data_IF_685634716055
#
_entry.id   IF_685634716055
#
_cell.length_a   1.000
_cell.length_b   1.000
_cell.length_c   1.000
_cell.angle_alpha   90.00
_cell.angle_beta   90.00
_cell.angle_gamma   90.00
#
_symmetry.space_group_name_H-M   'P 1'
#
loop_
_entity.id
_entity.type
_entity.pdbx_description
1 polymer ?
#
# COMPACT_ATOMS: atom_id res chain seq x y z
N UNK A 1 2.26 3.14 -5.26
CA UNK A 1 3.18 1.85 -4.97
C UNK A 1 2.37 0.37 -4.71
N UNK A 2 0.73 0.66 -4.39
CA UNK A 2 -0.20 -0.43 -4.09
C UNK A 2 -0.25 -1.31 -5.34
N UNK A 3 -0.57 -0.48 -7.21
CA UNK A 3 -0.24 -0.90 -8.00
C UNK A 3 0.98 -1.74 -8.52
N UNK A 4 1.70 -1.02 -7.89
CA UNK A 4 2.92 -1.91 -7.88
C UNK A 4 3.36 -3.44 -7.56
N UNK A 5 2.75 -3.23 -6.22
CA UNK A 5 3.12 -4.55 -5.12
C UNK A 5 2.35 -5.54 -6.05
N UNK A 6 0.88 -5.49 -7.22
CA UNK A 6 0.70 -6.49 -7.75
C UNK A 6 1.62 -7.02 -8.68
N UNK A 7 2.73 -6.57 -8.75
CA UNK A 7 3.56 -7.46 -9.34
C UNK A 7 5.03 -8.11 -8.30
N UNK A 8 4.64 -8.19 -7.30
CA UNK A 8 5.54 -9.27 -6.35
C UNK A 8 7.05 -8.94 -6.32
N UNK A 9 7.54 -7.71 -7.19
CA UNK A 9 8.31 -7.30 -7.36
C UNK A 9 9.32 -6.58 -5.85
N UNK A 10 10.11 -6.47 -5.17
CA UNK A 10 10.60 -5.80 -3.97
C UNK A 10 10.47 -4.45 -4.20
N UNK A 11 10.03 -3.75 -2.91
CA UNK A 11 9.91 -2.30 -2.96
C UNK A 11 10.36 -1.77 -1.38
N UNK A 12 11.16 -0.35 -2.17
CA UNK A 12 12.02 -0.19 -0.85
C UNK A 12 11.28 1.20 -0.54
N UNK A 13 10.82 1.70 1.00
CA UNK A 13 10.25 2.97 0.96
C UNK A 13 11.49 3.82 1.60
N UNK A 14 11.69 4.92 0.92
CA UNK A 14 12.39 6.05 1.63
C UNK A 14 11.45 7.49 2.20
N UNK A 15 11.37 7.45 3.24
CA UNK A 15 10.46 8.10 3.92
C UNK A 15 10.61 9.45 5.15
N UNK A 16 12.10 9.35 4.65
CA UNK A 16 12.57 10.71 5.75
C UNK A 16 11.66 12.19 5.51
N UNK A 17 10.84 12.52 5.45
CA UNK A 17 9.72 13.27 5.62
C UNK A 17 8.53 13.16 6.08
N UNK A 18 7.96 12.16 6.53
CA UNK A 18 6.78 11.51 6.44
C UNK A 18 6.31 12.29 7.67
N UNK A 19 6.97 12.15 9.11
CA UNK A 19 6.21 13.24 10.09
C UNK A 19 5.45 15.13 9.07
N UNK A 20 6.27 15.40 8.40
CA UNK A 20 5.86 16.17 7.75
C UNK A 20 4.49 16.44 6.75
N UNK A 21 4.97 15.19 6.04
CA UNK A 21 3.97 14.73 5.01
C UNK A 21 2.58 14.67 5.50
N UNK A 22 2.62 13.84 7.10
CA UNK A 22 1.50 13.30 7.46
C UNK A 22 0.75 14.60 8.11
N UNK A 23 1.46 15.38 8.84
CA UNK A 23 0.77 16.22 9.67
C UNK A 23 -0.07 17.68 8.56
N UNK A 24 0.72 17.55 7.16
CA UNK A 24 0.00 18.39 6.05
C UNK A 24 -0.99 17.96 5.41
N UNK A 25 -1.05 16.77 5.00
CA UNK A 25 -1.63 16.29 4.15
C UNK A 25 -2.67 15.09 4.44
N UNK A 26 -2.38 14.80 5.84
CA UNK A 26 -2.78 13.24 6.43
C UNK A 26 -3.04 11.82 5.65
N UNK A 27 -3.15 11.20 6.56
CA UNK A 27 -3.01 9.75 5.11
C UNK A 27 -3.85 9.01 5.43
N UNK A 28 -4.79 8.20 4.87
CA UNK A 28 -5.72 7.40 4.99
C UNK A 28 -5.07 5.97 5.64
N UNK A 29 -3.75 5.80 5.92
CA UNK A 29 -3.37 4.40 6.21
C UNK A 29 -1.61 4.87 6.59
N UNK A 30 -0.92 4.90 7.50
CA UNK A 30 0.47 4.77 8.01
C UNK A 30 1.31 3.53 7.21
N UNK A 31 1.52 3.84 5.92
CA UNK A 31 2.51 2.39 5.21
C UNK A 31 3.48 2.14 6.11
N UNK A 32 4.29 3.02 6.85
CA UNK A 32 5.26 2.73 7.26
C UNK A 32 4.86 1.62 8.19
N UNK A 33 3.87 1.61 9.06
CA UNK A 33 3.23 0.45 10.28
C UNK A 33 3.26 -0.62 9.12
N UNK A 34 2.68 -0.47 7.88
CA UNK A 34 2.94 -2.40 7.33
C UNK A 34 2.95 -1.77 5.99
N UNK A 35 4.27 -1.63 6.12
CA UNK A 35 4.84 -1.37 4.23
C UNK A 35 5.45 -2.83 3.65
N UNK A 36 4.84 -2.37 2.31
CA UNK A 36 5.30 -3.49 0.86
C UNK A 36 6.92 -3.61 0.93
N UNK A 37 7.86 -3.74 2.08
CA UNK A 37 8.99 -4.21 1.81
C UNK A 37 9.97 -2.78 3.43
N UNK A 38 11.01 -3.37 3.25
CA UNK A 38 12.20 -2.45 3.61
C UNK A 38 11.52 -0.54 3.74
N UNK A 39 11.80 -0.12 5.30
CA UNK A 39 11.73 1.53 4.89
C UNK A 39 13.01 2.28 5.52
N UNK A 40 13.54 3.43 4.98
CA UNK A 40 14.76 3.72 5.59
C UNK A 40 14.05 5.11 5.53
N UNK A 41 14.94 6.44 6.54
CA UNK A 41 14.69 7.12 6.79
C UNK A 41 15.82 8.38 6.11
N UNK A 42 16.59 7.73 5.79
CA UNK A 42 18.03 8.84 4.99
C UNK A 42 18.31 8.26 4.06
N UNK A 43 19.00 8.55 2.96
CA UNK A 43 19.77 8.46 1.70
C UNK A 43 20.82 7.35 2.00
N UNK A 44 21.69 8.12 3.23
CA UNK A 44 22.69 6.52 3.52
C UNK A 44 22.51 5.43 4.01
N UNK A 45 20.89 5.18 4.25
CA UNK A 45 21.05 4.12 4.73
C UNK A 45 19.98 2.95 3.49
N UNK A 46 19.37 3.96 2.84
CA UNK A 46 19.27 3.66 1.46
C UNK A 46 20.41 2.89 0.58
N UNK A 47 21.18 3.85 0.62
CA UNK A 47 22.90 3.19 0.38
C UNK A 47 23.17 1.84 0.34
N UNK A 48 23.05 1.83 2.14
CA UNK A 48 23.99 0.99 2.90
C UNK A 48 22.84 -0.52 2.58
N UNK A 49 21.58 -0.01 2.32
CA UNK A 49 20.55 -1.75 2.08
C UNK A 49 21.17 -2.02 0.46
N UNK A 50 21.02 -0.92 -0.53
CA UNK A 50 21.33 -2.03 -2.21
C UNK A 50 22.76 -2.48 -1.93
N UNK A 51 23.56 -1.62 -1.35
CA UNK A 51 24.76 -2.29 -1.11
C UNK A 51 25.07 -3.65 -0.81
N UNK A 52 24.48 -4.17 0.36
CA UNK A 52 24.02 -5.30 1.01
C UNK A 52 23.63 -6.16 0.01
N UNK A 53 22.60 -6.05 -0.98
CA UNK A 53 21.51 -7.05 -1.59
C UNK A 53 20.51 -7.38 -0.17
N UNK A 54 20.38 -6.50 0.76
CA UNK A 54 19.27 -6.53 1.85
C UNK A 54 17.95 -6.17 1.41
N UNK A 55 18.26 -5.51 0.38
CA UNK A 55 16.76 -4.65 0.15
C UNK A 55 15.57 -5.92 -0.53
N UNK A 56 16.16 -7.19 -0.93
CA UNK A 56 15.70 -8.34 -1.54
C UNK A 56 15.61 -9.10 -0.79
N UNK A 57 15.64 -9.26 0.71
CA UNK A 57 15.90 -10.82 1.65
C UNK A 57 14.38 -11.06 2.10
N UNK A 58 14.48 -11.96 2.62
CA UNK A 58 13.34 -13.09 2.97
C UNK A 58 12.45 -12.21 4.16
N UNK A 59 12.50 -10.77 4.98
CA UNK A 59 11.68 -9.33 5.13
C UNK A 59 11.25 -9.56 4.72
N UNK A 60 11.95 -8.48 3.70
CA UNK A 60 10.73 -7.61 2.49
C UNK A 60 10.09 -8.16 1.76
N UNK A 61 10.48 -10.01 1.64
CA UNK A 61 9.36 -11.01 0.81
C UNK A 61 8.60 -11.18 2.06
N UNK A 62 8.61 -11.16 3.09
CA UNK A 62 6.92 -11.36 3.96
C UNK A 62 6.33 -9.68 4.04
N UNK A 63 7.14 -8.61 4.05
CA UNK A 63 6.35 -7.67 4.53
C UNK A 63 5.80 -7.20 2.65
N UNK A 64 6.01 -8.09 1.89
CA UNK A 64 5.32 -7.55 0.19
C UNK A 64 3.88 -8.63 0.41
N UNK A 65 4.28 -10.30 1.14
CA UNK A 65 3.40 -10.91 1.25
C UNK A 65 1.99 -10.31 1.96
N UNK A 66 1.86 -9.84 3.22
CA UNK A 66 1.65 -9.09 4.17
C UNK A 66 0.91 -8.07 3.22
N UNK A 67 1.08 -6.97 2.87
CA UNK A 67 0.70 -6.06 2.39
C UNK A 67 0.11 -6.50 1.11
N UNK A 68 0.33 -7.40 0.12
CA UNK A 68 -0.26 -7.97 -0.98
C UNK A 68 -1.68 -8.27 -0.37
N UNK A 69 -1.68 -8.61 0.26
CA UNK A 69 -2.98 -9.77 1.12
C UNK A 69 -3.79 -8.74 1.77
N UNK A 70 -3.47 -7.55 2.13
CA UNK A 70 -4.16 -6.32 2.51
C UNK A 70 -4.92 -5.64 1.21
N UNK A 71 -3.64 -5.00 0.19
CA UNK A 71 -4.32 -4.15 -0.53
C UNK A 71 -4.21 -4.93 -2.30
N UNK A 72 -4.11 -5.60 -2.57
CA UNK A 72 -4.20 -6.55 -3.45
C UNK A 72 -5.04 -7.43 -3.74
N UNK A 73 -5.94 -7.43 -3.06
CA UNK A 73 -6.84 -8.31 -2.91
C UNK A 73 -7.98 -9.13 -3.68
N UNK A 74 -8.49 -7.94 -4.18
CA UNK A 74 -9.49 -7.48 -5.48
C UNK A 74 -8.60 -7.79 -7.14
N UNK A 75 -7.16 -7.86 -7.51
CA UNK A 75 -7.15 -7.38 -8.56
C UNK A 75 -6.96 -8.72 -9.05
N UNK A 76 -7.89 -8.97 -10.38
CA UNK A 76 -7.82 -10.35 -10.68
C UNK A 76 -7.54 -10.45 -12.62
N UNK A 77 -7.15 -9.17 -12.85
CA UNK A 77 -6.81 -8.96 -14.22
C UNK A 77 -8.52 -8.65 -15.14
N UNK A 78 -9.60 -8.73 -14.68
CA UNK A 78 -10.38 -8.46 -15.43
C UNK A 78 -11.34 -7.32 -15.50
N UNK A 79 -11.01 -6.16 -14.55
CA UNK A 79 -11.86 -4.70 -14.28
C UNK A 79 -12.27 -4.34 -15.53
N UNK A 80 -11.44 -4.18 -16.47
CA UNK A 80 -11.76 -3.84 -17.79
C UNK A 80 -12.90 -4.66 -18.28
N UNK A 81 -12.87 -5.99 -18.68
CA UNK A 81 -13.55 -7.02 -18.77
C UNK A 81 -15.15 -6.77 -18.33
N UNK A 82 -15.34 -6.58 -17.35
CA UNK A 82 -16.40 -6.34 -16.52
C UNK A 82 -17.02 -5.01 -16.43
N UNK A 83 -16.57 -4.08 -16.75
CA UNK A 83 -16.47 -2.92 -16.77
C UNK A 83 -17.48 -2.70 -18.33
N UNK A 84 -16.80 -3.38 -19.78
CA UNK A 84 -17.43 -3.76 -20.92
C UNK A 84 -18.42 -4.40 -21.27
N UNK A 85 -18.59 -5.83 -20.50
CA UNK A 85 -19.78 -6.37 -20.26
C UNK A 85 -21.11 -5.94 -19.97
N UNK A 86 -20.73 -5.21 -18.91
CA UNK A 86 -21.92 -4.60 -18.29
C UNK A 86 -22.63 -3.38 -18.99
N UNK A 87 -21.81 -2.36 -18.99
CA UNK A 87 -21.68 -1.00 -19.44
C UNK A 87 -22.52 -1.00 -20.81
N UNK A 88 -21.30 -1.62 -21.95
CA UNK A 88 -21.32 -2.12 -23.14
C UNK A 88 -22.28 -3.02 -23.84
N UNK A 89 -21.99 -3.97 -23.41
CA UNK A 89 -22.82 -5.19 -23.49
C UNK A 89 -24.41 -5.58 -22.64
N UNK A 90 -24.47 -5.11 -21.68
CA UNK A 90 -26.12 -5.37 -20.57
C UNK A 90 -26.00 -6.61 -20.15
N UNK A 91 -24.32 -6.79 -20.05
CA UNK A 91 -24.43 -8.04 -19.32
C UNK A 91 -24.82 -7.89 -17.80
N UNK A 92 -24.94 -8.40 -16.40
CA UNK A 92 -25.57 -8.52 -15.68
C UNK A 92 -23.99 -8.39 -14.93
N UNK A 93 -23.59 -6.99 -13.99
CA UNK A 93 -22.50 -6.85 -13.10
C UNK A 93 -22.44 -8.31 -12.34
N UNK A 94 -21.30 -9.10 -12.51
CA UNK A 94 -21.40 -10.09 -11.61
C UNK A 94 -20.96 -9.57 -10.04
N UNK A 95 -21.11 -10.76 -8.98
CA UNK A 95 -21.42 -9.97 -7.36
C UNK A 95 -19.79 -10.18 -7.42
N UNK A 96 -19.90 -8.52 -6.32
CA UNK A 96 -18.69 -8.07 -5.69
C UNK A 96 -17.95 -9.22 -4.52
N UNK A 97 -17.13 -10.09 -4.46
CA UNK A 97 -16.63 -10.69 -2.99
C UNK A 97 -17.05 -9.57 -2.16
N UNK A 98 -17.09 -10.38 -0.59
CA UNK A 98 -17.31 -9.50 0.23
C UNK A 98 -16.62 -8.48 0.31
N UNK A 99 -16.48 -7.77 0.47
CA UNK A 99 -15.02 -6.76 0.94
C UNK A 99 -15.46 -5.90 2.13
N UNK A 100 -14.53 -6.49 2.79
CA UNK A 100 -14.29 -5.23 4.48
C UNK A 100 -14.01 -3.70 4.09
N UNK A 101 -14.88 -3.03 4.05
CA UNK A 101 -14.48 -1.42 4.23
C UNK A 101 -13.57 -0.88 5.15
N UNK A 102 -12.49 -0.95 4.86
CA UNK A 102 -11.44 -0.14 5.81
C UNK A 102 -11.80 1.42 6.30
N UNK A 103 -12.17 1.13 7.97
CA UNK A 103 -12.80 2.72 8.12
C UNK A 103 -11.16 3.44 8.81
N UNK A 104 -11.44 4.46 8.42
CA UNK A 104 -10.04 5.46 8.29
C UNK A 104 -10.10 5.39 9.90
N UNK A 105 -8.79 5.65 10.22
CA UNK A 105 -7.73 5.71 11.32
C UNK A 105 -8.60 6.54 11.76
N UNK A 106 -8.78 7.41 13.44
CA UNK A 106 -9.00 8.62 13.56
C UNK A 106 -8.32 8.80 14.23
N UNK A 107 -7.61 10.30 13.06
CA UNK A 107 -7.02 11.03 14.08
C UNK A 107 -7.00 11.54 15.30
N UNK A 108 -6.10 11.55 16.46
CA UNK A 108 -6.62 12.04 17.91
C UNK A 108 -7.22 13.17 17.51
N UNK A 109 -8.10 13.37 17.65
CA UNK A 109 -8.94 14.75 18.01
C UNK A 109 -8.18 15.58 19.52
N UNK A 110 -7.70 16.23 18.47
CA UNK A 110 -6.68 17.77 18.75
C UNK A 110 -8.13 18.15 20.34
N UNK A 111 -7.62 18.04 21.13
CA UNK A 111 -8.29 18.55 22.53
C UNK A 111 -7.99 19.62 22.34
N UNK A 112 -9.14 20.94 22.79
CA UNK A 112 -8.23 22.27 22.61
C UNK A 112 -7.42 22.70 24.01
N UNK A 113 -6.55 22.81 23.82
CA UNK A 113 -6.10 23.78 24.97
C UNK A 113 -6.48 24.47 25.92
N UNK A 114 -6.58 24.37 27.76
CA UNK A 114 -7.31 25.27 28.43
C UNK A 114 -7.42 26.91 28.02
#
# INVERSE_FOLDING_TARGET
MFDYANLDRPIVLLADDRATFAASRGTYVDVTAEPPGHVVYAERDLIRLFASGSWRDADGARLRAAFRARFCAYEDGRAAERVVRTLLLGEPMPDAPAARVPRPAMGDVLTPSP
#
